data_IF_998081860190
#
_entry.id   IF_998081860190
#
_cell.length_a   1.000
_cell.length_b   1.000
_cell.length_c   1.000
_cell.angle_alpha   90.00
_cell.angle_beta   90.00
_cell.angle_gamma   90.00
#
_symmetry.space_group_name_H-M   'P 1'
#
loop_
_entity.id
_entity.type
_entity.pdbx_description
1 polymer ?
#
# COMPACT_ATOMS: atom_id res chain seq x y z
N UNK A 1 -8.35 47.67 33.14
CA UNK A 1 -8.34 46.98 31.88
C UNK A 1 -8.22 45.30 31.89
N UNK A 2 -9.00 44.43 32.00
CA UNK A 2 -8.25 42.93 31.88
C UNK A 2 -8.54 42.72 29.90
N UNK A 3 -7.04 42.62 29.74
CA UNK A 3 -7.11 41.98 28.21
C UNK A 3 -7.58 40.19 28.14
N UNK A 4 -8.09 40.08 26.78
CA UNK A 4 -9.10 39.27 26.28
C UNK A 4 -8.19 38.32 25.49
N UNK A 5 -7.84 37.30 26.93
CA UNK A 5 -6.73 36.34 25.86
C UNK A 5 -7.61 35.43 24.76
N UNK A 6 -7.08 36.07 23.43
CA UNK A 6 -8.02 35.31 21.92
C UNK A 6 -7.46 33.57 22.25
N UNK A 7 -7.82 32.75 22.33
CA UNK A 7 -7.97 31.26 22.06
C UNK A 7 -8.00 31.28 20.49
N UNK A 8 -6.50 30.42 20.20
CA UNK A 8 -6.36 30.19 18.47
C UNK A 8 -7.85 28.65 18.75
N UNK A 9 -8.97 29.10 17.75
CA UNK A 9 -9.13 27.88 17.55
C UNK A 9 -8.90 26.24 17.01
N UNK A 10 -7.90 25.25 17.55
CA UNK A 10 -7.73 24.15 16.92
C UNK A 10 -8.77 23.89 15.67
N UNK A 11 -7.75 23.79 14.21
CA UNK A 11 -8.79 23.38 13.61
C UNK A 11 -8.78 21.85 13.52
N UNK A 12 -9.97 21.08 13.97
CA UNK A 12 -10.26 19.78 14.29
C UNK A 12 -9.97 19.27 12.79
N UNK A 13 -9.36 18.47 12.01
CA UNK A 13 -9.12 18.18 10.81
C UNK A 13 -9.51 16.85 11.29
N UNK A 14 -10.69 16.51 10.80
CA UNK A 14 -11.30 15.08 10.39
C UNK A 14 -10.84 14.09 9.56
N UNK A 15 -9.93 13.14 10.58
CA UNK A 15 -9.77 12.28 9.85
C UNK A 15 -10.38 11.04 9.77
N UNK A 16 -10.69 10.97 8.00
CA UNK A 16 -11.35 9.82 7.63
C UNK A 16 -10.84 8.90 8.38
N UNK A 17 -11.98 7.88 8.82
CA UNK A 17 -11.56 6.62 9.61
C UNK A 17 -12.09 5.50 8.61
N UNK A 18 -11.31 4.30 8.40
CA UNK A 18 -11.98 2.89 7.51
C UNK A 18 -13.31 2.79 8.47
N UNK A 19 -14.35 2.69 7.82
CA UNK A 19 -15.51 2.15 8.20
C UNK A 19 -15.74 0.71 7.82
N UNK A 20 -16.77 -0.68 8.65
CA UNK A 20 -16.82 -1.26 7.76
C UNK A 20 -16.21 -2.43 6.77
N UNK A 21 -16.75 -4.09 6.35
CA UNK A 21 -16.42 -4.53 5.65
C UNK A 21 -15.94 -3.91 4.12
N UNK A 22 -15.17 -4.37 3.65
CA UNK A 22 -14.88 -3.42 2.73
C UNK A 22 -15.75 -4.43 1.18
N UNK A 23 -16.36 -3.69 0.46
CA UNK A 23 -17.52 -4.66 -0.44
C UNK A 23 -16.89 -5.32 -1.51
N UNK A 24 -17.56 -6.27 -1.58
CA UNK A 24 -16.54 -7.37 -2.85
C UNK A 24 -16.58 -6.85 -3.94
N UNK A 25 -17.40 -6.19 -4.72
CA UNK A 25 -17.13 -5.17 -5.67
C UNK A 25 -15.64 -4.59 -5.71
N UNK A 26 -15.86 -4.03 -4.52
CA UNK A 26 -14.13 -3.39 -4.20
C UNK A 26 -13.41 -3.77 -3.52
N UNK A 27 -13.13 -4.95 -3.20
CA UNK A 27 -12.14 -6.29 -3.24
C UNK A 27 -11.98 -6.73 -4.71
N UNK A 28 -12.55 -7.18 -5.44
CA UNK A 28 -12.41 -7.44 -7.02
C UNK A 28 -11.52 -6.51 -7.41
N UNK A 29 -12.56 -5.53 -7.72
CA UNK A 29 -11.72 -4.04 -8.03
C UNK A 29 -10.01 -3.71 -8.08
N UNK A 30 -9.80 -3.88 -6.38
CA UNK A 30 -8.25 -3.92 -5.94
C UNK A 30 -7.50 -4.94 -6.75
N UNK A 31 -7.64 -6.30 -6.82
CA UNK A 31 -7.20 -6.99 -7.21
C UNK A 31 -6.83 -6.84 -8.48
N UNK A 32 -7.84 -6.63 -9.44
CA UNK A 32 -7.31 -6.35 -10.66
C UNK A 32 -6.52 -4.65 -10.72
N UNK A 33 -6.78 -3.95 -10.44
CA UNK A 33 -5.64 -3.06 -10.23
C UNK A 33 -4.49 -3.28 -10.09
N UNK A 34 -3.89 -4.08 -8.59
CA UNK A 34 -2.79 -4.60 -8.19
C UNK A 34 -2.16 -5.44 -9.29
N UNK A 35 -2.85 -6.41 -9.75
CA UNK A 35 -2.74 -7.68 -10.76
C UNK A 35 -1.87 -6.56 -12.07
N UNK A 36 -2.78 -5.40 -12.43
CA UNK A 36 -2.33 -4.61 -13.58
C UNK A 36 -1.48 -3.64 -13.54
N UNK A 37 -1.12 -3.72 -11.84
CA UNK A 37 -0.25 -2.56 -11.73
C UNK A 37 1.28 -2.93 -11.57
N UNK A 38 1.40 -4.29 -11.29
CA UNK A 38 2.45 -4.99 -10.81
C UNK A 38 3.03 -5.93 -11.93
N UNK A 39 2.17 -6.09 -12.71
CA UNK A 39 2.26 -6.60 -14.17
C UNK A 39 3.05 -6.00 -15.14
N UNK A 40 2.52 -4.24 -15.13
CA UNK A 40 3.29 -3.42 -15.61
C UNK A 40 4.58 -2.87 -15.73
N UNK A 41 5.08 -2.48 -13.90
CA UNK A 41 5.86 -1.96 -13.12
C UNK A 41 7.06 -2.38 -12.50
N UNK A 42 6.13 -3.98 -11.84
CA UNK A 42 6.93 -5.16 -10.76
C UNK A 42 7.30 -6.27 -11.50
N UNK A 43 7.16 -6.54 -12.90
CA UNK A 43 7.21 -7.86 -13.13
C UNK A 43 8.22 -7.89 -13.17
N UNK A 44 10.01 -7.52 -13.53
CA UNK A 44 11.05 -8.02 -13.32
C UNK A 44 11.27 -8.34 -11.47
N UNK A 45 10.65 -8.34 -10.52
CA UNK A 45 10.63 -8.02 -9.33
C UNK A 45 10.04 -9.13 -8.45
N UNK A 46 8.77 -8.62 -8.78
CA UNK A 46 7.73 -9.34 -8.22
C UNK A 46 7.27 -10.75 -8.23
N UNK A 47 6.62 -11.91 -7.87
CA UNK A 47 6.38 -12.92 -8.51
C UNK A 47 4.88 -13.39 -7.68
N UNK A 48 4.61 -12.97 -6.66
CA UNK A 48 3.23 -12.91 -6.03
C UNK A 48 3.13 -11.75 -5.59
N UNK A 49 1.66 -11.46 -5.06
CA UNK A 49 1.75 -10.57 -3.95
C UNK A 49 0.39 -11.30 -3.19
N UNK A 50 0.39 -10.59 -2.00
CA UNK A 50 -0.67 -11.33 -1.10
C UNK A 50 -1.44 -10.92 -0.53
N UNK A 51 -2.60 -10.59 -0.61
CA UNK A 51 -3.61 -9.63 -0.08
C UNK A 51 -4.87 -10.58 0.96
N UNK A 52 -4.86 -10.13 1.99
CA UNK A 52 -5.30 -10.16 2.64
C UNK A 52 -6.73 -9.37 3.46
N UNK A 53 -7.96 -9.32 3.15
CA UNK A 53 -8.94 -8.39 3.82
C UNK A 53 -9.25 -8.81 5.12
N UNK A 54 -9.74 -7.44 5.99
CA UNK A 54 -9.70 -7.89 7.70
C UNK A 54 -10.55 -6.81 7.80
N UNK A 55 -11.80 -6.95 7.57
CA UNK A 55 -12.92 -5.33 8.31
C UNK A 55 -12.97 -4.66 7.46
N UNK A 56 -12.17 -3.13 7.56
CA UNK A 56 -12.24 -2.16 6.85
C UNK A 56 -10.85 -2.16 6.38
N UNK A 57 -9.91 -3.13 6.77
CA UNK A 57 -8.56 -3.01 6.24
C UNK A 57 -8.07 -4.08 5.48
N UNK A 58 -7.35 -3.56 4.61
CA UNK A 58 -6.49 -4.61 3.58
C UNK A 58 -4.73 -4.69 3.76
N UNK A 59 -4.35 -5.95 3.97
CA UNK A 59 -2.75 -5.97 4.26
C UNK A 59 -2.05 -6.67 2.86
N UNK A 60 -1.15 -6.01 2.75
CA UNK A 60 -0.21 -6.64 1.28
C UNK A 60 1.11 -6.56 1.50
N UNK A 61 1.43 -7.61 1.42
CA UNK A 61 2.83 -8.63 0.85
C UNK A 61 3.24 -8.80 -0.43
N UNK A 62 4.22 -9.13 -0.37
CA UNK A 62 4.57 -9.18 -1.73
C UNK A 62 6.17 -10.55 -1.82
N UNK A 63 6.04 -11.62 -2.54
CA UNK A 63 7.24 -12.48 -3.18
C UNK A 63 8.00 -11.89 -4.04
N UNK A 64 9.59 -11.73 -3.63
CA UNK A 64 10.68 -11.34 -4.67
C UNK A 64 10.47 -12.35 -5.74
N UNK A 65 10.48 -11.97 -7.17
CA UNK A 65 10.95 -13.01 -7.88
C UNK A 65 11.92 -13.79 -7.95
N UNK A 66 12.53 -14.99 -7.90
CA UNK A 66 13.98 -16.12 -8.66
C UNK A 66 14.26 -15.33 -9.25
N UNK A 67 15.66 -15.29 -9.81
CA UNK A 67 16.01 -15.28 -10.95
C UNK A 67 16.20 -16.02 -12.17
N UNK A 68 15.28 -15.44 -13.12
CA UNK A 68 14.89 -16.01 -14.43
C UNK A 68 13.55 -16.67 -14.34
N UNK A 69 12.50 -16.62 -13.26
CA UNK A 69 11.29 -16.93 -13.48
C UNK A 69 10.72 -15.85 -14.12
N UNK A 70 9.76 -15.90 -15.50
CA UNK A 70 9.71 -15.18 -16.48
C UNK A 70 7.46 -15.51 -16.32
N UNK A 71 7.11 -16.16 -15.62
CA UNK A 71 6.08 -15.89 -15.04
C UNK A 71 5.37 -14.79 -14.91
N UNK A 72 3.95 -14.33 -15.53
CA UNK A 72 3.18 -13.50 -14.38
C UNK A 72 2.67 -13.54 -13.58
N UNK A 73 2.76 -12.05 -12.32
CA UNK A 73 2.96 -11.93 -11.43
C UNK A 73 1.31 -12.30 -10.38
N UNK A 74 1.43 -13.25 -9.76
CA UNK A 74 0.17 -13.59 -9.22
C UNK A 74 -0.61 -12.94 -8.10
N UNK A 75 -1.68 -12.60 -7.89
CA UNK A 75 -2.30 -12.51 -6.25
C UNK A 75 -2.72 -13.80 -5.21
N UNK A 76 -2.20 -13.43 -4.83
CA UNK A 76 -2.22 -14.85 -3.87
C UNK A 76 -3.07 -14.61 -2.26
N UNK A 77 -3.83 -15.07 -1.87
CA UNK A 77 -4.55 -15.28 -0.77
C UNK A 77 -3.27 -15.34 0.79
N UNK A 78 -2.44 -16.45 0.78
CA UNK A 78 -1.86 -17.17 1.39
C UNK A 78 -0.37 -17.56 0.72
N UNK A 79 0.85 -17.34 1.57
CA UNK A 79 2.00 -18.03 1.45
C UNK A 79 2.23 -19.17 1.56
N UNK A 80 2.77 -19.92 0.43
CA UNK A 80 3.04 -21.30 0.92
C UNK A 80 4.18 -21.26 1.96
N UNK A 81 4.35 -22.36 3.01
CA UNK A 81 5.20 -22.43 4.07
C UNK A 81 6.52 -22.65 3.83
N UNK A 82 7.08 -22.79 2.81
CA UNK A 82 8.23 -22.39 2.17
C UNK A 82 8.83 -20.71 1.38
N UNK A 83 7.07 -19.92 1.59
CA UNK A 83 7.57 -18.71 1.00
C UNK A 83 7.25 -17.70 2.22
N UNK A 84 8.59 -16.51 2.18
CA UNK A 84 8.91 -15.79 2.82
C UNK A 84 8.39 -14.46 2.28
N UNK A 85 7.28 -14.08 2.58
CA UNK A 85 6.84 -12.56 1.79
C UNK A 85 7.19 -11.18 2.37
N UNK A 86 7.76 -10.14 1.73
CA UNK A 86 7.89 -8.82 2.66
C UNK A 86 6.90 -8.64 2.74
N UNK A 87 6.75 -8.30 4.05
CA UNK A 87 5.45 -7.06 4.58
C UNK A 87 5.15 -5.79 4.10
N UNK A 88 4.74 -4.86 2.76
CA UNK A 88 5.06 -4.01 2.52
C UNK A 88 3.86 -2.70 3.00
N UNK A 89 2.61 -3.04 2.79
CA UNK A 89 1.06 -1.80 3.55
C UNK A 89 -0.23 -2.73 3.92
N UNK A 90 -0.84 -1.79 4.72
CA UNK A 90 -1.49 -1.91 4.98
C UNK A 90 -2.86 -0.86 4.43
N UNK A 91 -3.66 -0.95 3.64
CA UNK A 91 -4.55 0.28 3.47
C UNK A 91 -6.05 -0.05 4.18
N UNK A 92 -6.11 1.30 4.50
CA UNK A 92 -7.81 1.49 4.96
C UNK A 92 -8.72 1.90 4.07
N UNK A 93 -10.05 1.21 4.24
CA UNK A 93 -11.03 1.84 2.94
C UNK A 93 -11.75 2.62 3.19
N UNK A 94 -11.65 4.02 2.32
CA UNK A 94 -12.53 5.36 3.17
C UNK A 94 -13.78 5.51 2.12
N UNK A 95 -14.35 4.34 1.59
CA UNK A 95 -15.12 4.24 0.45
C UNK A 95 -15.16 4.97 -0.63
N UNK A 96 -13.84 4.77 -1.35
CA UNK A 96 -13.92 5.12 -2.70
C UNK A 96 -12.37 4.22 -3.09
N UNK A 97 -12.54 3.48 -4.19
CA UNK A 97 -11.57 3.14 -4.81
C UNK A 97 -10.22 3.71 -4.72
N UNK A 98 -10.45 5.18 -4.97
CA UNK A 98 -8.91 6.22 -5.39
C UNK A 98 -8.36 6.35 -4.16
N UNK A 99 -9.60 5.96 -2.94
CA UNK A 99 -8.82 6.86 -1.74
C UNK A 99 -8.85 5.66 -0.69
N UNK A 100 -7.52 5.40 -0.51
CA UNK A 100 -7.27 4.70 0.78
C UNK A 100 -6.23 5.22 1.75
N UNK A 101 -6.69 4.71 3.15
CA UNK A 101 -5.70 5.27 4.27
C UNK A 101 -4.20 4.42 3.81
N UNK A 102 -2.99 5.33 4.04
CA UNK A 102 -1.97 4.20 3.99
C UNK A 102 -1.21 3.86 5.55
N UNK A 103 -0.87 2.73 4.83
CA UNK A 103 -0.23 2.52 6.89
C UNK A 103 1.12 1.85 5.99
N UNK A 104 2.75 2.15 6.37
CA UNK A 104 3.78 1.24 5.92
C UNK A 104 4.09 -0.01 7.24
N UNK A 105 4.30 -0.80 6.45
CA UNK A 105 5.13 -1.93 7.84
C UNK A 105 6.42 -1.44 8.27
N UNK A 106 6.60 -1.40 9.08
CA UNK A 106 7.85 -0.98 9.91
C UNK A 106 8.37 -2.54 10.40
N UNK A 107 9.78 -2.85 9.87
CA UNK A 107 10.22 -4.18 10.85
C UNK A 107 11.19 -3.75 11.94
N UNK A 108 11.13 -2.98 12.24
CA UNK A 108 11.97 -2.39 13.15
C UNK A 108 10.58 -2.93 14.62
N UNK A 109 9.65 -2.46 14.53
CA UNK A 109 8.85 -2.96 15.55
C UNK A 109 7.68 -3.80 15.02
N UNK A 110 7.44 -3.96 13.86
CA UNK A 110 6.93 -5.51 13.55
C UNK A 110 5.40 -5.08 13.09
N UNK A 111 5.10 -3.25 13.44
CA UNK A 111 4.03 -2.83 13.43
C UNK A 111 3.88 -2.26 11.93
N UNK A 112 2.20 -2.05 11.49
CA UNK A 112 1.95 -0.70 10.70
C UNK A 112 1.42 0.57 11.46
N UNK A 113 2.06 1.42 10.88
CA UNK A 113 2.40 2.74 11.34
C UNK A 113 1.68 3.43 10.14
N UNK A 114 1.03 4.44 10.26
CA UNK A 114 0.02 5.60 9.57
C UNK A 114 1.33 6.16 8.75
N UNK A 115 1.55 6.31 7.21
CA UNK A 115 2.48 6.82 6.77
C UNK A 115 1.96 7.95 5.44
N UNK A 116 3.19 8.42 4.87
CA UNK A 116 2.87 9.45 3.23
C UNK A 116 3.44 8.70 2.13
N UNK A 117 2.61 8.91 1.16
CA UNK A 117 3.07 8.20 0.35
C UNK A 117 3.98 9.30 -0.83
N UNK A 118 4.94 8.47 -1.72
CA UNK A 118 5.56 9.75 -2.23
C UNK A 118 5.09 11.05 -2.32
N UNK A 119 4.11 10.90 -2.85
CA UNK A 119 3.45 12.15 -3.90
C UNK A 119 2.77 13.14 -2.63
N UNK A 120 3.32 12.66 -1.44
CA UNK A 120 2.85 13.81 0.30
C UNK A 120 1.49 13.45 0.74
N UNK A 121 0.96 12.82 0.18
CA UNK A 121 -0.53 12.09 0.47
C UNK A 121 -0.27 11.15 1.82
N UNK A 122 -1.76 11.49 3.08
CA UNK A 122 -1.78 10.09 4.04
C UNK A 122 -2.99 9.58 2.85
N UNK A 123 -3.31 9.38 2.09
CA UNK A 123 -4.69 9.08 1.23
C UNK A 123 -3.89 8.79 0.13
N UNK A 124 -4.21 7.73 -0.65
CA UNK A 124 -3.52 7.82 -2.04
C UNK A 124 -4.47 6.88 -2.51
N UNK A 125 -4.50 6.23 -3.88
CA UNK A 125 -4.49 5.06 -4.50
C UNK A 125 -3.85 3.78 -4.20
N UNK A 126 -4.55 2.66 -4.38
CA UNK A 126 -4.24 1.71 -3.59
C UNK A 126 -2.30 1.20 -4.81
N UNK A 127 -2.18 1.39 -5.92
CA UNK A 127 -0.91 1.31 -6.46
C UNK A 127 0.35 2.62 -6.08
N UNK A 128 -0.52 3.51 -5.75
CA UNK A 128 0.80 4.70 -5.13
C UNK A 128 1.32 3.85 -3.94
N UNK A 129 0.49 3.59 -2.80
CA UNK A 129 0.74 2.75 -1.74
C UNK A 129 1.88 1.81 -1.68
N UNK A 130 1.25 0.36 -2.94
CA UNK A 130 1.84 -0.31 -2.99
C UNK A 130 3.19 -0.03 -3.26
N UNK A 131 3.50 1.35 -4.43
CA UNK A 131 4.78 1.38 -5.22
C UNK A 131 5.55 2.03 -4.36
N UNK A 132 4.80 3.23 -2.64
CA UNK A 132 5.96 3.83 -1.90
C UNK A 132 6.87 2.61 -1.17
N UNK A 133 5.44 1.48 -0.67
CA UNK A 133 6.38 0.37 0.37
C UNK A 133 7.07 -0.28 -0.16
N UNK A 134 6.69 -0.76 -1.57
CA UNK A 134 7.62 -2.10 -2.56
C UNK A 134 8.83 -1.05 -3.00
N UNK A 135 9.02 0.79 -3.46
CA UNK A 135 10.06 1.09 -3.59
C UNK A 135 10.97 1.33 -2.57
N UNK A 136 10.57 1.00 -1.06
CA UNK A 136 11.84 0.87 -0.19
C UNK A 136 12.09 -0.69 0.00
N UNK A 137 11.13 -1.62 0.18
CA UNK A 137 12.00 -2.65 0.51
C UNK A 137 12.48 -3.67 -0.83
N UNK A 138 12.22 -3.74 -1.68
CA UNK A 138 12.10 -4.44 -2.59
C UNK A 138 13.24 -3.63 -3.81
N UNK A 139 13.40 -2.51 -3.89
CA UNK A 139 14.56 -1.97 -4.06
C UNK A 139 14.29 -1.14 -5.56
N UNK A 140 12.98 -1.14 -5.92
CA UNK A 140 12.79 -0.75 -7.13
C UNK A 140 13.58 0.64 -7.61
N UNK A 141 13.62 0.26 -8.99
CA UNK A 141 14.45 1.21 -9.51
C UNK A 141 13.18 1.99 -9.68
N UNK A 142 13.76 3.48 -9.50
CA UNK A 142 12.32 4.58 -9.78
C UNK A 142 12.70 4.89 -11.68
N UNK A 143 11.81 4.88 -12.41
CA UNK A 143 11.33 4.52 -13.59
C UNK A 143 12.26 5.89 -14.25
N UNK A 144 12.82 7.10 -13.34
CA UNK A 144 13.86 7.58 -14.07
C UNK A 144 15.41 7.56 -13.89
N UNK A 145 15.73 6.27 -13.69
CA UNK A 145 17.51 6.01 -13.68
C UNK A 145 17.13 4.72 -14.90
N UNK A 146 16.63 5.05 -16.08
CA UNK A 146 16.71 4.43 -17.71
C UNK A 146 16.94 4.96 -18.87
N UNK A 147 17.79 6.40 -18.49
CA UNK A 147 18.08 7.57 -19.71
C UNK A 147 19.69 7.65 -19.86
N UNK A 148 20.38 6.50 -18.93
CA UNK A 148 21.81 6.23 -20.02
C UNK A 148 22.16 5.26 -19.92
N UNK A 149 22.36 4.90 -21.45
CA UNK A 149 22.87 3.65 -22.12
C UNK A 149 22.75 4.31 -23.77
#
# INVERSE_FOLDING_TARGET
MPQRKKMSAVKKTWVRVPKGPIPNSVREALRDRLVRHVSRRWKHRIGKVFIRFHGAYVYIAALERPKGDLSTPQIVRYAEPSEIPVELCRLGYLGNLEDWKYAFFKYSDGRYAPSIVASGGFTATPEQCFDSSAGVYLGGKPLWREREK
#
